data_IF_047324526763
#
_entry.id   IF_047324526763
#
_cell.length_a   1.000
_cell.length_b   1.000
_cell.length_c   1.000
_cell.angle_alpha   90.00
_cell.angle_beta   90.00
_cell.angle_gamma   90.00
#
_symmetry.space_group_name_H-M   'P 1'
#
loop_
_entity.id
_entity.type
_entity.pdbx_description
1 polymer ?
#
# COMPACT_ATOMS: atom_id res chain seq x y z
N UNK A 1 -19.31 6.04 -28.76
CA UNK A 1 -18.31 7.48 -29.12
C UNK A 1 -17.46 7.56 -27.77
N UNK A 2 -15.72 7.49 -27.57
CA UNK A 2 -15.41 7.72 -26.20
C UNK A 2 -15.15 9.38 -25.52
N UNK A 3 -15.35 9.13 -24.30
CA UNK A 3 -15.78 10.18 -23.59
C UNK A 3 -14.40 10.19 -22.26
N UNK A 4 -13.29 10.90 -22.45
CA UNK A 4 -12.25 10.88 -21.03
C UNK A 4 -12.89 12.05 -20.10
N UNK A 5 -12.31 12.11 -18.86
CA UNK A 5 -12.20 13.55 -18.22
C UNK A 5 -11.32 13.17 -17.30
N UNK A 6 -10.56 14.36 -17.24
CA UNK A 6 -9.31 14.47 -16.33
C UNK A 6 -9.96 15.36 -14.57
N UNK A 7 -9.11 14.71 -13.87
CA UNK A 7 -9.79 15.53 -12.46
C UNK A 7 -8.50 16.13 -11.99
N UNK A 8 -8.12 17.22 -11.28
CA UNK A 8 -7.04 17.24 -10.30
C UNK A 8 -7.64 17.56 -8.51
N UNK A 9 -7.14 17.21 -8.02
CA UNK A 9 -7.52 17.08 -6.52
C UNK A 9 -6.76 16.94 -5.47
N UNK A 10 -6.66 17.95 -3.63
CA UNK A 10 -6.19 17.92 -2.88
C UNK A 10 -6.63 17.69 -2.15
N UNK A 11 -6.19 16.38 -0.97
CA UNK A 11 -6.97 16.71 0.26
C UNK A 11 -6.11 17.03 1.46
N UNK A 12 -6.61 17.86 2.33
CA UNK A 12 -6.19 18.11 3.52
C UNK A 12 -5.97 17.00 4.09
N UNK A 13 -4.53 16.70 4.83
CA UNK A 13 -4.22 15.24 5.31
C UNK A 13 -4.35 15.74 7.30
N UNK A 14 -4.59 15.08 7.79
CA UNK A 14 -4.74 15.06 9.65
C UNK A 14 -3.30 15.77 9.67
N UNK A 15 -3.04 16.30 11.28
CA UNK A 15 -2.09 16.98 11.93
C UNK A 15 -1.12 15.70 12.00
N UNK A 16 0.29 15.78 11.45
CA UNK A 16 1.61 14.81 12.16
C UNK A 16 1.98 13.93 11.07
N UNK A 17 0.58 14.16 10.16
CA UNK A 17 0.99 12.86 9.22
C UNK A 17 2.32 12.87 8.67
N UNK A 18 3.64 11.86 8.81
CA UNK A 18 5.08 11.75 8.22
C UNK A 18 5.23 10.92 7.42
N UNK A 19 6.77 11.04 5.84
CA UNK A 19 6.96 10.10 5.64
C UNK A 19 8.05 10.03 5.15
N UNK A 20 9.03 9.40 5.03
CA UNK A 20 10.48 9.60 5.44
C UNK A 20 11.31 10.99 5.87
N UNK A 21 10.53 11.10 7.26
CA UNK A 21 11.22 12.49 7.54
C UNK A 21 10.42 13.65 6.95
N UNK A 22 9.58 13.85 6.39
CA UNK A 22 8.59 14.62 5.85
C UNK A 22 7.45 14.76 6.17
N UNK A 23 6.68 16.15 6.56
CA UNK A 23 5.48 15.95 6.74
C UNK A 23 4.65 16.17 5.82
N UNK A 24 3.48 15.66 5.38
CA UNK A 24 2.28 15.88 4.37
C UNK A 24 1.34 16.16 4.90
N UNK A 25 1.46 17.88 4.27
CA UNK A 25 0.27 17.94 4.49
C UNK A 25 -1.13 17.85 3.58
N UNK A 26 -1.06 17.50 2.58
CA UNK A 26 -1.87 17.60 1.87
C UNK A 26 -1.41 16.41 0.99
N UNK A 27 -2.76 15.60 1.02
CA UNK A 27 -2.07 14.45 -0.57
C UNK A 27 -2.82 15.02 -2.01
N UNK A 28 -2.13 15.22 -2.76
CA UNK A 28 -2.47 15.68 -4.43
C UNK A 28 -2.53 14.35 -5.45
N UNK A 29 -3.63 14.64 -6.01
CA UNK A 29 -3.83 14.00 -7.00
C UNK A 29 -4.42 13.69 -8.46
N UNK A 30 -4.62 13.00 -9.05
CA UNK A 30 -5.55 13.13 -10.18
C UNK A 30 -6.53 11.95 -10.46
N UNK A 31 -7.82 11.84 -11.30
CA UNK A 31 -8.62 11.13 -11.17
C UNK A 31 -8.74 10.79 -13.36
N UNK A 32 -8.96 10.06 -13.67
CA UNK A 32 -9.37 9.36 -14.90
C UNK A 32 -10.94 9.07 -14.78
N UNK A 33 -12.01 9.25 -15.36
CA UNK A 33 -12.90 8.58 -15.90
C UNK A 33 -12.90 8.26 -17.13
N UNK A 34 -13.39 7.00 -17.79
CA UNK A 34 -13.36 6.56 -19.41
C UNK A 34 -14.94 6.22 -19.44
N UNK A 35 -15.07 6.58 -20.60
CA UNK A 35 -16.77 6.22 -20.90
C UNK A 35 -17.19 5.71 -22.30
N UNK A 36 -17.36 4.66 -22.74
CA UNK A 36 -17.81 3.96 -24.01
C UNK A 36 -18.94 3.92 -24.22
N UNK A 37 -19.92 4.49 -24.89
CA UNK A 37 -21.59 3.61 -24.44
C UNK A 37 -22.08 3.81 -23.10
N UNK A 38 -22.76 3.16 -22.23
CA UNK A 38 -22.90 3.11 -21.18
C UNK A 38 -21.91 2.54 -20.40
N UNK A 39 -20.85 2.14 -20.56
CA UNK A 39 -19.77 1.54 -20.04
C UNK A 39 -18.69 2.83 -18.98
N UNK A 40 -18.48 2.66 -17.90
CA UNK A 40 -17.85 3.44 -17.74
C UNK A 40 -16.80 3.06 -16.54
N UNK A 41 -15.45 3.38 -16.49
CA UNK A 41 -13.98 2.91 -15.69
C UNK A 41 -13.15 4.05 -14.88
N UNK A 42 -12.88 3.64 -14.31
CA UNK A 42 -12.02 4.82 -13.25
C UNK A 42 -10.92 4.64 -13.29
N UNK A 43 -9.98 5.22 -12.49
CA UNK A 43 -8.65 5.21 -12.43
C UNK A 43 -8.12 6.56 -11.50
N UNK A 44 -6.95 5.91 -10.45
CA UNK A 44 -6.27 6.93 -9.62
C UNK A 44 -4.89 7.30 -9.91
N UNK A 45 -4.42 8.67 -10.13
CA UNK A 45 -2.87 8.78 -10.50
C UNK A 45 -2.15 9.41 -9.76
N UNK A 46 -1.91 9.11 -8.34
CA UNK A 46 -1.65 10.11 -7.47
C UNK A 46 0.34 9.38 -7.07
N UNK A 47 0.98 9.99 -7.60
CA UNK A 47 2.27 9.92 -7.06
C UNK A 47 2.97 10.19 -5.72
N UNK A 48 3.38 9.06 -4.80
CA UNK A 48 3.40 9.65 -3.60
C UNK A 48 4.95 10.56 -3.54
N UNK A 49 5.43 11.76 -2.96
CA UNK A 49 6.34 12.01 -2.73
C UNK A 49 7.44 11.24 -2.01
N UNK A 50 8.60 11.58 -2.45
CA UNK A 50 9.73 10.16 -2.05
C UNK A 50 9.65 8.99 -2.00
N UNK A 51 8.53 8.24 -2.79
CA UNK A 51 8.37 7.31 -3.03
C UNK A 51 8.75 6.65 -4.85
N UNK A 52 7.51 7.65 -5.21
CA UNK A 52 6.89 7.59 -6.79
C UNK A 52 8.66 8.38 -7.23
N UNK A 53 8.85 7.76 -8.23
CA UNK A 53 10.08 8.37 -9.74
C UNK A 53 9.29 9.60 -10.07
N UNK A 54 7.80 9.50 -10.48
CA UNK A 54 7.51 10.71 -11.20
C UNK A 54 7.04 12.01 -10.19
N UNK A 55 7.12 12.96 -10.55
CA UNK A 55 6.25 13.78 -10.15
C UNK A 55 4.47 14.37 -10.26
N UNK A 56 3.63 15.04 -9.44
CA UNK A 56 2.64 15.23 -9.86
C UNK A 56 2.18 15.77 -11.10
N UNK A 57 3.07 17.07 -11.68
CA UNK A 57 3.45 17.76 -12.88
C UNK A 57 3.44 16.71 -13.94
N UNK A 58 4.68 15.66 -14.20
CA UNK A 58 4.66 14.96 -14.93
C UNK A 58 3.76 13.79 -14.98
N UNK A 59 3.47 13.27 -14.25
CA UNK A 59 2.31 12.41 -13.64
C UNK A 59 0.93 12.90 -15.05
N UNK A 60 0.43 14.09 -15.01
CA UNK A 60 -0.48 15.22 -15.10
C UNK A 60 -0.21 15.31 -16.66
N UNK A 61 0.89 15.43 -17.28
CA UNK A 61 1.54 15.57 -18.54
C UNK A 61 0.93 14.25 -19.17
N UNK A 62 1.81 13.29 -18.82
CA UNK A 62 1.36 12.10 -19.11
C UNK A 62 0.58 11.65 -19.52
N UNK A 63 -0.93 11.72 -18.26
CA UNK A 63 -1.98 11.62 -18.78
C UNK A 63 -2.88 11.84 -19.82
N UNK A 64 -2.66 13.58 -19.77
CA UNK A 64 -3.53 14.31 -20.47
C UNK A 64 -3.61 13.83 -21.78
N UNK A 65 -2.13 13.51 -22.56
CA UNK A 65 -1.72 13.53 -23.40
C UNK A 65 -2.64 11.54 -23.59
N UNK A 66 -1.94 10.82 -22.79
CA UNK A 66 -2.87 9.61 -22.82
C UNK A 66 -4.26 9.55 -23.25
N UNK A 67 -4.68 10.25 -22.18
CA UNK A 67 -6.34 10.66 -22.20
C UNK A 67 -7.07 11.14 -23.72
N UNK A 68 -6.49 12.17 -24.39
CA UNK A 68 -6.97 13.26 -25.40
C UNK A 68 -6.47 11.70 -26.86
N UNK A 69 -5.72 11.18 -26.75
CA UNK A 69 -5.36 9.82 -27.52
C UNK A 69 -6.68 9.13 -27.69
N UNK A 70 -7.07 8.86 -26.69
CA UNK A 70 -8.02 7.81 -26.59
C UNK A 70 -9.07 7.96 -27.04
N UNK A 71 -9.29 9.69 -26.02
CA UNK A 71 -10.30 9.84 -26.72
C UNK A 71 -10.80 10.06 -28.53
N UNK A 72 -9.89 10.44 -29.00
CA UNK A 72 -9.41 10.67 -30.54
C UNK A 72 -9.56 9.21 -31.30
N UNK A 73 -9.64 8.33 -30.46
CA UNK A 73 -9.89 6.61 -30.81
C UNK A 73 -8.91 6.12 -30.72
N UNK A 74 -7.45 6.32 -30.90
CA UNK A 74 -6.36 5.41 -30.46
C UNK A 74 -6.32 4.71 -29.86
N UNK A 75 -5.23 3.82 -29.56
CA UNK A 75 -5.01 2.74 -28.51
C UNK A 75 -3.37 3.39 -28.15
N UNK A 76 -3.20 4.29 -27.40
CA UNK A 76 -2.62 4.52 -26.91
C UNK A 76 -1.57 3.76 -25.62
N UNK A 77 -0.05 3.25 -25.82
CA UNK A 77 0.37 2.59 -24.55
C UNK A 77 0.53 3.44 -23.60
N UNK A 78 0.65 2.63 -22.46
CA UNK A 78 0.55 2.89 -21.37
C UNK A 78 1.63 3.39 -21.06
N UNK A 79 1.61 4.47 -20.60
CA UNK A 79 2.70 5.41 -20.06
C UNK A 79 3.72 4.18 -19.35
N UNK A 80 4.63 5.28 -19.20
CA UNK A 80 5.94 4.45 -18.04
C UNK A 80 6.25 4.60 -16.87
N UNK A 81 5.64 6.50 -16.57
CA UNK A 81 5.13 6.51 -15.49
C UNK A 81 3.94 5.54 -14.33
N UNK A 82 4.82 4.97 -13.42
CA UNK A 82 4.00 4.03 -12.41
C UNK A 82 2.57 3.99 -11.96
N UNK A 83 2.54 5.88 -11.73
CA UNK A 83 1.26 5.84 -10.89
C UNK A 83 0.27 5.78 -11.90
N UNK A 84 0.28 6.78 -13.05
CA UNK A 84 -0.44 6.87 -14.20
C UNK A 84 -0.61 5.70 -14.94
N UNK A 85 0.03 4.79 -15.91
CA UNK A 85 0.21 3.16 -15.78
C UNK A 85 -1.06 2.59 -14.78
N UNK A 86 -0.91 2.77 -13.53
CA UNK A 86 -1.49 2.22 -12.48
C UNK A 86 -2.99 2.50 -12.66
N UNK A 87 -3.48 4.08 -12.31
CA UNK A 87 -4.70 4.53 -12.52
C UNK A 87 -5.35 4.68 -14.21
N UNK A 88 -4.87 4.53 -15.14
CA UNK A 88 -4.87 4.18 -16.51
C UNK A 88 -6.16 2.56 -16.63
N UNK A 89 -4.86 1.77 -16.45
CA UNK A 89 -5.00 0.24 -16.51
C UNK A 89 -6.03 0.18 -15.60
N UNK A 90 -6.77 0.10 -14.62
CA UNK A 90 -7.69 0.46 -13.33
C UNK A 90 -9.18 0.90 -13.93
N UNK A 91 -9.00 1.92 -14.46
CA UNK A 91 -10.31 2.64 -15.58
C UNK A 91 -10.08 1.88 -16.47
N UNK A 92 -9.47 1.23 -17.56
CA UNK A 92 -9.58 0.17 -18.80
C UNK A 92 -9.91 -1.00 -17.97
N UNK A 93 -9.88 -1.23 -16.94
CA UNK A 93 -10.12 -3.13 -16.79
C UNK A 93 -11.77 -2.26 -15.96
N UNK A 94 -12.51 -1.14 -15.62
CA UNK A 94 -13.51 -1.20 -14.87
C UNK A 94 -13.96 -0.81 -16.46
N UNK A 95 -13.76 -0.54 -17.08
CA UNK A 95 -14.35 -0.03 -18.57
C UNK A 95 -15.14 -1.07 -19.36
N UNK A 96 -13.57 -2.39 -19.45
CA UNK A 96 -14.04 -3.42 -19.88
C UNK A 96 -14.55 -4.80 -18.58
N UNK A 97 -14.70 -4.06 -17.66
CA UNK A 97 -15.58 -5.04 -16.91
C UNK A 97 -14.03 -6.33 -16.24
N UNK A 98 -13.16 -6.02 -16.48
CA UNK A 98 -12.54 -7.27 -16.18
C UNK A 98 -11.92 -6.91 -14.18
N UNK A 99 -11.90 -5.90 -14.24
CA UNK A 99 -11.44 -5.57 -12.03
C UNK A 99 -13.41 -5.86 -11.64
N UNK A 100 -12.49 -7.15 -10.59
CA UNK A 100 -14.29 -7.88 -10.36
C UNK A 100 -14.59 -6.69 -9.16
N UNK A 101 -15.86 -6.64 -8.33
CA UNK A 101 -16.65 -5.48 -7.78
C UNK A 101 -16.05 -6.26 -6.30
N UNK A 102 -16.44 -7.78 -6.30
CA UNK A 102 -16.34 -7.88 -4.78
C UNK A 102 -14.80 -7.28 -4.05
N UNK A 103 -15.27 -7.25 -3.03
CA UNK A 103 -13.81 -6.16 -2.10
C UNK A 103 -14.74 -6.81 -0.70
N UNK A 104 -13.69 -7.48 0.58
CA UNK A 104 -13.91 -7.31 1.53
C UNK A 104 -13.67 -6.06 2.65
N UNK A 105 -13.33 -5.36 1.61
CA UNK A 105 -12.93 -3.79 2.68
C UNK A 105 -12.20 -4.25 3.92
N UNK A 106 -11.40 -4.97 3.92
CA UNK A 106 -10.71 -5.50 5.52
C UNK A 106 -9.27 -4.48 4.79
N UNK A 107 -8.75 -4.41 6.06
CA UNK A 107 -7.18 -3.75 6.72
C UNK A 107 -6.48 -4.02 7.45
N UNK A 108 -5.33 -4.39 7.71
CA UNK A 108 -4.72 -4.37 8.92
C UNK A 108 -4.83 -3.15 9.50
N UNK A 109 -5.05 -3.09 10.46
CA UNK A 109 -5.06 -2.35 11.20
C UNK A 109 -3.61 -1.58 11.66
N UNK A 110 -3.38 -0.80 11.84
CA UNK A 110 -1.88 0.51 11.57
C UNK A 110 -2.23 0.80 13.59
N UNK A 111 -1.01 0.65 14.16
CA UNK A 111 -1.16 0.67 15.45
C UNK A 111 -0.64 1.99 15.26
N UNK A 112 -1.28 2.85 15.85
CA UNK A 112 -1.04 4.49 16.39
C UNK A 112 -1.83 4.49 17.63
N UNK A 113 -1.14 5.40 18.11
CA UNK A 113 -1.73 6.50 19.32
C UNK A 113 -1.53 6.03 20.49
N UNK A 114 -2.42 5.74 21.59
CA UNK A 114 -2.24 5.46 23.08
C UNK A 114 -2.32 3.84 22.94
N UNK A 115 -1.21 3.13 23.95
CA UNK A 115 -0.62 1.87 24.25
C UNK A 115 -2.08 1.23 24.32
N UNK A 116 -3.03 1.89 25.48
CA UNK A 116 -3.97 0.97 26.35
C UNK A 116 -5.09 0.70 25.34
N UNK A 117 -5.43 1.91 24.61
CA UNK A 117 -6.60 1.84 23.62
C UNK A 117 -6.07 1.04 22.74
N UNK A 118 -4.57 1.07 22.25
CA UNK A 118 -4.95 -0.04 21.32
C UNK A 118 -4.46 -1.14 21.47
N UNK A 119 -4.56 -1.84 22.78
CA UNK A 119 -4.50 -2.93 23.04
C UNK A 119 -6.04 -3.89 23.23
N UNK A 120 -6.99 -2.60 23.73
CA UNK A 120 -8.33 -3.17 23.69
C UNK A 120 -8.94 -3.29 22.37
N UNK A 121 -8.52 -2.20 21.65
CA UNK A 121 -8.87 -2.25 20.30
C UNK A 121 -7.94 -3.79 19.19
N UNK A 122 -7.04 -4.44 19.71
CA UNK A 122 -6.85 -5.47 19.22
C UNK A 122 -7.12 -6.52 19.78
N UNK A 123 -7.59 -6.51 21.22
CA UNK A 123 -7.85 -7.82 22.08
C UNK A 123 -9.44 -8.28 21.00
N UNK A 124 -10.18 -7.03 21.26
CA UNK A 124 -11.57 -7.35 20.82
C UNK A 124 -11.62 -7.62 18.90
N UNK A 125 -10.61 -7.41 18.56
CA UNK A 125 -10.46 -7.72 17.03
C UNK A 125 -11.40 -9.12 16.64
N UNK A 126 -12.28 -9.29 16.06
CA UNK A 126 -12.85 -10.70 15.17
C UNK A 126 -12.45 -11.22 14.59
N UNK A 127 -12.02 -12.72 14.59
CA UNK A 127 -11.66 -13.46 13.55
C UNK A 127 -9.92 -13.36 13.38
N UNK A 128 -9.33 -13.49 12.37
CA UNK A 128 -7.44 -13.66 12.37
C UNK A 128 -6.88 -12.13 12.86
N UNK A 129 -6.34 -11.80 13.88
CA UNK A 129 -5.60 -11.01 14.54
C UNK A 129 -4.55 -10.35 13.72
N UNK A 130 -4.41 -9.40 12.50
CA UNK A 130 -3.38 -9.20 11.66
C UNK A 130 -3.18 -7.76 12.69
N UNK A 131 -2.13 -6.96 12.70
CA UNK A 131 -2.32 -5.98 13.06
C UNK A 131 -0.53 -5.14 12.22
N UNK A 132 -0.85 -4.30 12.64
CA UNK A 132 0.80 -3.38 11.10
C UNK A 132 1.56 -2.51 12.26
N UNK A 133 2.57 -2.68 12.68
CA UNK A 133 3.55 -1.67 13.48
C UNK A 133 4.52 -0.84 12.67
N UNK A 134 4.56 0.38 12.77
CA UNK A 134 6.10 0.76 12.80
C UNK A 134 7.03 0.64 13.37
N UNK A 135 7.89 0.50 13.17
CA UNK A 135 9.17 0.54 13.52
C UNK A 135 10.52 1.05 13.15
N UNK A 136 11.64 1.53 14.01
CA UNK A 136 12.90 2.25 13.40
C UNK A 136 12.14 3.73 13.18
N UNK A 137 11.29 4.14 13.78
CA UNK A 137 11.11 5.72 14.07
C UNK A 137 11.48 5.69 15.59
N UNK A 138 11.64 4.79 16.49
CA UNK A 138 12.08 5.01 17.51
C UNK A 138 13.57 4.26 18.52
N UNK A 139 14.05 4.23 18.84
CA UNK A 139 15.30 3.70 19.25
C UNK A 139 14.78 1.77 19.21
N UNK A 140 15.60 0.72 18.61
CA UNK A 140 14.98 -0.29 18.52
C UNK A 140 14.74 -0.78 19.71
N UNK A 141 15.51 -0.57 21.04
CA UNK A 141 15.15 -1.56 22.44
C UNK A 141 13.96 -1.05 22.37
N UNK A 142 13.02 0.38 22.17
CA UNK A 142 11.86 0.13 22.69
C UNK A 142 10.60 0.15 21.77
N UNK A 143 11.06 -0.16 20.62
CA UNK A 143 10.48 -1.20 19.29
C UNK A 143 10.71 -2.77 19.79
N UNK A 144 11.38 -3.24 19.92
CA UNK A 144 11.46 -4.61 20.54
C UNK A 144 10.66 -4.96 21.61
N UNK A 145 10.90 -3.71 22.59
CA UNK A 145 9.95 -4.51 23.95
C UNK A 145 8.33 -4.11 23.57
N UNK A 146 8.02 -3.20 22.80
CA UNK A 146 6.63 -2.65 22.50
C UNK A 146 5.78 -3.85 22.10
N UNK A 147 7.21 -4.34 20.75
CA UNK A 147 6.37 -5.57 20.01
C UNK A 147 6.46 -7.06 20.43
N UNK A 148 6.80 -7.17 22.17
CA UNK A 148 7.00 -8.19 22.73
C UNK A 148 5.57 -7.83 23.36
N UNK A 149 5.34 -7.01 24.06
CA UNK A 149 4.29 -6.91 24.80
C UNK A 149 2.76 -6.91 24.66
N UNK A 150 2.68 -6.53 23.17
CA UNK A 150 1.95 -6.94 22.58
C UNK A 150 1.42 -8.17 22.28
N UNK A 151 2.49 -8.76 21.93
CA UNK A 151 2.33 -10.57 21.16
C UNK A 151 2.24 -11.06 22.63
N UNK A 152 2.73 -10.73 23.94
CA UNK A 152 2.52 -11.02 24.75
C UNK A 152 0.94 -11.19 25.44
N UNK A 153 0.46 -9.97 25.95
CA UNK A 153 -0.80 -9.44 25.94
C UNK A 153 -1.89 -10.05 25.20
N UNK A 154 -1.73 -10.68 24.08
CA UNK A 154 -2.68 -11.30 22.96
C UNK A 154 -2.04 -12.63 22.18
N UNK A 155 -2.52 -13.31 22.66
CA UNK A 155 -2.05 -14.78 21.99
C UNK A 155 -1.76 -14.98 20.72
N UNK A 156 -3.13 -14.89 20.48
CA UNK A 156 -3.35 -15.34 18.78
C UNK A 156 -3.06 -13.81 17.94
N UNK A 157 -2.75 -12.77 18.50
CA UNK A 157 -2.28 -11.38 17.43
C UNK A 157 -0.76 -12.03 16.47
N UNK A 158 -1.31 -12.10 15.33
CA UNK A 158 -0.21 -11.51 14.43
C UNK A 158 0.67 -10.32 14.13
N UNK A 159 1.70 -9.89 14.03
CA UNK A 159 2.32 -8.54 13.69
C UNK A 159 2.94 -8.79 12.56
N UNK A 160 2.22 -7.66 11.45
CA UNK A 160 3.27 -7.35 10.44
C UNK A 160 4.24 -5.86 10.83
N UNK A 161 5.30 -5.76 10.65
CA UNK A 161 6.29 -5.08 11.18
C UNK A 161 7.05 -4.04 10.12
N UNK A 162 6.92 -2.88 10.07
CA UNK A 162 7.80 -2.09 8.73
C UNK A 162 8.77 -1.35 9.34
N UNK A 163 9.88 -1.16 8.87
CA UNK A 163 11.16 -0.44 9.62
C UNK A 163 11.93 -0.03 8.27
N UNK A 164 11.00 0.42 6.98
CA UNK A 164 11.55 1.06 6.14
C UNK A 164 13.26 1.35 6.07
N UNK A 165 13.85 0.02 6.11
CA UNK A 165 15.64 -0.12 5.81
C UNK A 165 16.46 1.17 7.06
N UNK A 166 15.37 1.66 8.23
CA UNK A 166 15.75 1.94 9.12
C UNK A 166 16.90 1.79 9.99
N UNK A 167 17.48 0.75 9.79
CA UNK A 167 18.25 -0.60 10.98
C UNK A 167 19.52 -0.38 10.24
N UNK A 168 20.86 -0.43 11.08
CA UNK A 168 22.08 -1.07 10.71
C UNK A 168 21.75 -2.92 11.77
N UNK A 169 22.73 -3.30 10.96
CA UNK A 169 22.92 -4.75 11.47
C UNK A 169 23.06 -5.16 13.69
N UNK A 170 23.18 -3.71 14.02
CA UNK A 170 23.14 -4.03 15.47
C UNK A 170 22.54 -3.23 15.77
N UNK A 171 21.60 -2.39 14.97
CA UNK A 171 19.97 -1.82 15.68
C UNK A 171 18.75 -2.74 15.90
N UNK A 172 18.76 -3.62 14.26
CA UNK A 172 17.91 -4.92 13.97
C UNK A 172 18.58 -6.21 15.26
N UNK A 173 19.93 -6.08 15.60
CA UNK A 173 19.94 -7.20 16.46
C UNK A 173 19.10 -7.07 17.72
N UNK A 174 19.71 -5.30 18.68
CA UNK A 174 18.65 -4.97 19.91
C UNK A 174 17.65 -5.25 19.25
N UNK A 175 16.75 -5.06 18.37
CA UNK A 175 15.24 -4.94 18.30
C UNK A 175 14.85 -6.27 18.85
N UNK A 176 15.65 -7.23 18.02
CA UNK A 176 15.48 -8.74 18.65
C UNK A 176 15.95 -9.05 19.65
N UNK A 177 16.65 -9.03 20.55
CA UNK A 177 16.76 -9.39 21.60
C UNK A 177 16.00 -8.77 22.62
N UNK A 178 15.23 -8.38 22.59
CA UNK A 178 14.07 -7.73 22.94
C UNK A 178 12.63 -8.81 23.11
N UNK A 179 12.64 -9.30 21.87
CA UNK A 179 11.44 -10.10 21.45
C UNK A 179 11.76 -11.42 21.79
N UNK A 180 10.99 -11.72 22.37
CA UNK A 180 11.31 -13.24 23.57
C UNK A 180 11.38 -14.26 21.74
N UNK A 181 12.06 -14.80 21.99
CA UNK A 181 11.87 -15.90 21.18
C UNK A 181 10.49 -17.26 20.61
N UNK A 182 10.22 -16.70 21.86
CA UNK A 182 9.15 -18.16 21.76
C UNK A 182 7.68 -17.06 20.80
N UNK A 183 7.78 -15.72 20.82
CA UNK A 183 6.93 -14.89 20.62
C UNK A 183 6.92 -14.14 18.76
N UNK A 184 8.28 -14.81 18.66
CA UNK A 184 8.70 -14.99 17.05
C UNK A 184 8.25 -15.23 15.92
N UNK A 185 7.81 -16.35 15.81
CA UNK A 185 7.21 -16.70 14.93
C UNK A 185 5.53 -16.59 14.34
N UNK A 186 5.42 -14.98 15.47
CA UNK A 186 3.64 -14.57 15.16
C UNK A 186 4.15 -13.30 14.57
N UNK A 187 5.70 -12.97 14.79
CA UNK A 187 5.57 -11.77 13.32
C UNK A 187 5.71 -11.97 12.06
N UNK A 188 4.52 -11.97 11.67
CA UNK A 188 3.84 -12.63 9.82
C UNK A 188 5.19 -12.04 9.20
N UNK A 189 5.90 -11.29 9.75
CA UNK A 189 6.91 -10.66 8.61
C UNK A 189 7.22 -9.41 9.29
N UNK A 190 9.08 -8.84 8.92
CA UNK A 190 9.25 -7.37 9.29
C UNK A 190 9.98 -7.12 7.84
N UNK A 191 9.09 -6.32 7.33
CA UNK A 191 9.28 -5.18 5.98
C UNK A 191 10.70 -4.61 6.54
N UNK A 192 11.67 -4.93 4.98
CA UNK A 192 12.80 -4.26 5.22
C UNK A 192 13.62 -3.88 6.34
N UNK A 193 14.22 -4.70 7.54
CA UNK A 193 14.82 -4.43 8.25
C UNK A 193 15.98 -3.44 8.52
N UNK A 194 16.80 -3.96 7.64
CA UNK A 194 18.21 -3.12 7.37
C UNK A 194 18.36 -2.13 6.41
N UNK A 195 19.33 -1.75 6.15
CA UNK A 195 19.82 -0.29 5.59
C UNK A 195 19.89 -1.16 3.75
N UNK A 196 20.15 -2.24 4.00
CA UNK A 196 20.66 -3.16 3.36
C UNK A 196 20.02 -4.20 2.95
N UNK A 197 19.63 -5.06 1.82
CA UNK A 197 18.75 -5.96 1.53
C UNK A 197 19.90 -7.45 2.06
N UNK A 198 21.35 -7.43 1.84
CA UNK A 198 22.17 -8.10 2.52
C UNK A 198 22.25 -8.18 3.98
N UNK A 199 21.99 -7.20 4.73
CA UNK A 199 22.25 -7.54 6.15
C UNK A 199 20.60 -7.47 6.85
N UNK A 200 19.16 -7.37 6.26
CA UNK A 200 17.83 -7.53 6.08
C UNK A 200 18.21 -9.56 5.82
N UNK A 201 18.77 -10.22 5.31
CA UNK A 201 18.33 -11.70 5.32
C UNK A 201 20.03 -12.05 6.18
N UNK A 202 20.45 -11.57 6.48
CA UNK A 202 21.70 -12.10 7.74
C UNK A 202 20.72 -11.93 9.18
N UNK A 203 20.18 -10.70 9.73
CA UNK A 203 19.04 -10.70 10.46
C UNK A 203 18.19 -11.67 10.45
N UNK A 204 17.33 -11.95 9.35
CA UNK A 204 16.41 -13.18 9.32
C UNK A 204 16.98 -14.13 9.75
N UNK A 205 18.31 -14.72 8.98
CA UNK A 205 18.94 -16.24 9.64
C UNK A 205 19.47 -16.18 10.74
N UNK A 206 19.59 -15.16 11.44
CA UNK A 206 20.44 -15.00 12.81
C UNK A 206 19.53 -14.90 13.75
N UNK A 207 18.01 -14.41 13.59
CA UNK A 207 17.39 -14.46 14.23
C UNK A 207 15.96 -15.24 14.57
N UNK A 208 15.40 -15.91 13.43
CA UNK A 208 14.70 -16.44 13.19
C UNK A 208 13.42 -15.90 12.62
N UNK A 209 13.10 -14.30 12.96
CA UNK A 209 12.13 -13.32 12.38
C UNK A 209 11.99 -13.94 10.82
N UNK A 210 11.04 -13.97 10.48
CA UNK A 210 10.52 -13.53 9.18
C UNK A 210 10.72 -12.42 8.30
N UNK A 211 11.01 -12.27 7.63
CA UNK A 211 11.19 -10.52 7.12
C UNK A 211 10.40 -10.75 5.04
N UNK A 212 9.93 -9.27 4.65
CA UNK A 212 9.44 -8.93 3.96
C UNK A 212 9.83 -8.27 2.81
N UNK A 213 10.08 -8.18 1.38
CA UNK A 213 10.31 -6.97 0.65
C UNK A 213 9.15 -6.08 0.47
N UNK A 214 9.46 -4.62 0.68
CA UNK A 214 8.92 -3.49 0.47
C UNK A 214 9.30 -2.71 -1.01
N UNK A 215 10.45 -1.94 -0.80
CA UNK A 215 11.07 -0.89 -1.22
C UNK A 215 11.98 -1.72 -2.48
N UNK A 216 12.55 -2.57 -1.78
CA UNK A 216 13.46 -3.55 -3.26
C UNK A 216 12.57 -4.15 -4.33
N UNK A 217 11.22 -3.98 -4.17
CA UNK A 217 10.42 -4.36 -5.12
C UNK A 217 10.46 -3.54 -6.35
N UNK A 218 10.92 -2.21 -6.18
CA UNK A 218 11.26 -1.21 -7.45
C UNK A 218 12.69 -0.98 -7.47
N UNK A 219 13.58 -1.84 -7.24
CA UNK A 219 14.94 -1.65 -7.39
C UNK A 219 15.63 -1.94 -8.73
N UNK A 220 16.16 -1.45 -9.53
CA UNK A 220 16.46 -1.99 -10.92
C UNK A 220 16.73 -3.38 -11.25
N UNK A 221 16.98 -3.84 -9.95
CA UNK A 221 17.90 -4.93 -10.09
C UNK A 221 17.28 -6.31 -9.19
N UNK A 222 16.29 -5.92 -9.26
CA UNK A 222 15.01 -6.69 -7.80
C UNK A 222 14.72 -8.17 -9.32
N UNK A 223 14.92 -9.38 -8.25
CA UNK A 223 14.17 -10.67 -8.75
C UNK A 223 13.71 -11.05 -7.62
N UNK A 224 12.43 -11.81 -8.05
CA UNK A 224 11.14 -12.31 -7.14
C UNK A 224 12.60 -13.78 -7.09
N UNK A 225 12.90 -14.13 -6.01
CA UNK A 225 13.92 -15.44 -5.61
C UNK A 225 13.00 -16.27 -3.84
N UNK A 226 13.02 -17.12 -4.27
CA UNK A 226 12.66 -17.99 -3.02
C UNK A 226 14.58 -18.32 -2.15
N UNK A 227 14.27 -17.35 -0.87
CA UNK A 227 15.42 -17.15 0.43
C UNK A 227 14.92 -17.61 1.69
N UNK A 228 15.52 -18.06 1.91
CA UNK A 228 15.27 -18.40 3.61
C UNK A 228 15.31 -17.35 4.61
N UNK A 229 14.02 -16.96 5.16
CA UNK A 229 13.31 -16.39 6.21
C UNK A 229 12.84 -15.33 5.26
N UNK A 230 12.48 -15.10 4.11
CA UNK A 230 11.86 -13.93 3.40
C UNK A 230 10.63 -14.53 2.70
N UNK A 231 9.34 -14.43 3.68
CA UNK A 231 7.71 -14.58 3.71
C UNK A 231 6.88 -13.87 2.62
N UNK A 232 7.18 -12.33 2.97
CA UNK A 232 6.27 -11.96 2.49
C UNK A 232 7.22 -11.03 1.23
N UNK A 233 6.22 -10.57 0.35
CA UNK A 233 6.12 -9.28 -0.38
C UNK A 233 5.04 -8.37 -0.53
N UNK A 234 5.32 -6.91 -0.75
CA UNK A 234 4.96 -5.98 -0.26
C UNK A 234 4.61 -4.96 -1.54
N UNK A 235 3.15 -5.01 -2.15
CA UNK A 235 3.27 -4.69 -3.23
C UNK A 235 2.61 -3.23 -3.56
N UNK A 236 2.73 -2.19 -3.67
CA UNK A 236 1.99 -1.01 -3.87
C UNK A 236 1.81 -0.59 -5.47
N UNK A 237 0.71 -0.83 -5.41
CA UNK A 237 0.20 -0.36 -7.25
C UNK A 237 0.48 1.21 -7.75
N UNK A 238 0.46 1.40 -7.24
CA UNK A 238 0.48 3.21 -7.41
C UNK A 238 2.31 3.53 -8.14
N UNK A 239 3.12 2.23 -7.13
CA UNK A 239 4.46 2.74 -7.11
C UNK A 239 4.85 1.41 -8.28
N UNK A 240 3.86 0.52 -8.70
CA UNK A 240 4.19 -0.66 -9.64
C UNK A 240 4.22 -0.29 -10.95
N UNK A 241 3.56 0.14 -11.82
CA UNK A 241 2.70 0.40 -13.00
C UNK A 241 1.15 -0.56 -13.01
N UNK A 242 1.38 -0.73 -14.02
CA UNK A 242 0.02 -1.33 -14.76
C UNK A 242 -0.75 -2.70 -13.72
N UNK A 243 -2.15 -2.88 -13.56
CA UNK A 243 -2.81 -3.81 -12.86
C UNK A 243 -1.70 -4.91 -13.15
N UNK A 244 -2.11 -5.41 -14.67
CA UNK A 244 -1.26 -6.99 -15.34
C UNK A 244 0.35 -6.81 -14.89
N UNK A 245 0.81 -5.57 -14.70
CA UNK A 245 2.22 -5.62 -13.85
C UNK A 245 2.12 -6.53 -11.94
N UNK A 246 0.87 -5.80 -11.60
CA UNK A 246 0.55 -5.91 -10.66
C UNK A 246 0.37 -7.71 -10.89
N UNK A 247 -0.19 -8.15 -11.29
CA UNK A 247 -1.11 -9.58 -11.66
C UNK A 247 0.34 -10.57 -11.37
N UNK A 248 1.03 -9.60 -12.39
CA UNK A 248 2.17 -10.74 -12.57
C UNK A 248 3.26 -10.67 -11.63
N UNK A 249 3.59 -9.53 -10.94
CA UNK A 249 4.08 -9.96 -9.61
C UNK A 249 3.69 -11.09 -8.28
N UNK A 250 2.21 -10.43 -8.52
CA UNK A 250 1.34 -11.26 -7.62
C UNK A 250 1.89 -13.17 -8.10
N UNK A 251 1.53 -13.64 -9.34
CA UNK A 251 2.17 -14.88 -9.81
C UNK A 251 3.24 -14.63 -9.42
N UNK A 252 4.17 -14.32 -9.51
CA UNK A 252 5.72 -14.38 -9.89
C UNK A 252 5.92 -14.86 -8.13
N UNK A 253 5.29 -14.13 -6.98
CA UNK A 253 5.41 -13.95 -5.57
C UNK A 253 4.99 -15.48 -5.30
N UNK A 254 3.52 -16.43 -5.72
CA UNK A 254 2.83 -17.00 -4.95
C UNK A 254 3.66 -18.72 -5.87
N UNK A 255 4.17 -18.27 -7.18
CA UNK A 255 4.71 -19.42 -7.43
C UNK A 255 6.46 -19.88 -6.38
N UNK A 256 6.40 -18.96 -5.56
CA UNK A 256 7.76 -19.36 -5.06
C UNK A 256 7.27 -19.42 -3.40
N UNK A 257 6.24 -19.59 -3.12
CA UNK A 257 4.98 -19.86 -1.79
C UNK A 257 5.53 -18.39 -0.95
N UNK A 258 5.72 -17.48 -1.38
CA UNK A 258 5.45 -15.77 -0.73
C UNK A 258 4.50 -15.56 -0.44
N UNK A 259 3.44 -14.67 0.50
CA UNK A 259 2.73 -14.04 1.02
C UNK A 259 2.97 -13.09 0.26
N UNK A 260 1.56 -12.26 -0.44
CA UNK A 260 1.32 -11.46 -1.04
C UNK A 260 0.62 -10.71 -0.62
N UNK A 261 0.89 -9.21 0.09
CA UNK A 261 -0.12 -7.61 0.69
C UNK A 261 0.00 -6.67 -0.66
N UNK A 262 -0.79 -6.52 -0.90
CA UNK A 262 -1.82 -5.47 -1.77
C UNK A 262 -1.17 -4.08 -0.76
N UNK A 263 -0.44 -3.30 -1.16
CA UNK A 263 -0.73 -2.12 0.13
C UNK A 263 -0.65 -0.89 -0.62
N UNK A 264 -1.06 0.22 0.50
CA UNK A 264 -1.64 1.74 0.19
C UNK A 264 -0.07 2.34 -0.47
N UNK A 265 -0.21 2.97 -1.25
CA UNK A 265 0.93 4.22 -1.46
C UNK A 265 -0.20 5.76 -0.65
N UNK A 266 -0.76 5.95 0.25
CA UNK A 266 -1.62 6.62 0.74
C UNK A 266 -2.79 7.06 -0.66
N UNK A 267 -3.23 6.17 -1.76
CA UNK A 267 -4.47 6.60 -2.05
C UNK A 267 -5.33 7.29 -1.34
N UNK A 268 -6.47 8.27 -2.42
CA UNK A 268 -7.37 8.51 -1.98
C UNK A 268 -8.58 7.78 -1.51
N UNK A 269 -9.97 7.81 -1.12
CA UNK A 269 -10.66 6.74 -0.87
C UNK A 269 -11.01 5.82 -2.40
N UNK A 270 -11.55 6.65 -3.58
CA UNK A 270 -11.04 6.13 -5.11
C UNK A 270 -10.21 4.97 -5.07
N UNK A 271 -8.66 4.91 -5.03
CA UNK A 271 -7.74 4.57 -5.21
C UNK A 271 -7.92 3.25 -4.29
N UNK A 272 -8.00 3.37 -2.99
CA UNK A 272 -8.39 2.66 -1.91
C UNK A 272 -9.41 1.20 -2.25
N UNK A 273 -10.54 1.69 -2.34
CA UNK A 273 -11.34 0.57 -2.93
C UNK A 273 -11.22 0.01 -4.09
N UNK A 274 -10.01 0.22 -5.34
CA UNK A 274 -10.01 -0.33 -5.85
C UNK A 274 -9.14 -1.39 -5.71
N UNK A 275 -7.90 -1.16 -4.32
CA UNK A 275 -7.12 -1.40 -4.33
C UNK A 275 -7.83 -3.17 -3.28
N UNK A 276 -8.71 -2.08 -2.66
CA UNK A 276 -9.45 -3.55 -1.69
C UNK A 276 -10.11 -4.74 -2.81
N UNK A 277 -10.88 -4.46 -3.99
CA UNK A 277 -10.95 -4.97 -4.82
C UNK A 277 -9.95 -5.99 -5.65
N UNK A 278 -9.00 -5.46 -6.01
CA UNK A 278 -7.67 -5.97 -6.38
C UNK A 278 -6.96 -7.22 -5.21
N UNK A 279 -6.85 -6.84 -4.33
CA UNK A 279 -6.58 -7.68 -3.18
C UNK A 279 -7.38 -8.75 -2.57
N UNK A 280 -9.05 -8.34 -2.88
CA UNK A 280 -9.95 -9.22 -2.62
C UNK A 280 -9.97 -10.80 -3.92
N UNK A 281 -9.42 -9.98 -5.04
CA UNK A 281 -8.99 -10.65 -6.36
C UNK A 281 -7.94 -11.90 -6.51
N UNK A 282 -6.65 -10.56 -6.08
CA UNK A 282 -5.46 -11.41 -6.42
C UNK A 282 -4.93 -11.81 -5.12
N UNK A 283 -5.34 -11.60 -4.19
CA UNK A 283 -4.48 -12.13 -2.57
C UNK A 283 -5.84 -12.55 -1.84
N UNK A 284 -7.01 -13.54 -2.10
CA UNK A 284 -7.73 -13.92 -1.32
C UNK A 284 -7.84 -13.92 0.24
N UNK A 285 -6.70 -14.57 0.64
CA UNK A 285 -6.02 -15.11 1.62
C UNK A 285 -5.44 -13.91 2.56
N UNK A 286 -5.07 -12.76 1.84
CA UNK A 286 -3.72 -12.31 2.84
C UNK A 286 -4.87 -10.56 2.54
N UNK A 287 -5.20 -10.17 4.45
CA UNK A 287 -5.60 -9.24 4.61
C UNK A 287 -4.91 -7.93 4.02
N UNK A 288 -5.02 -7.04 3.35
CA UNK A 288 -4.47 -5.81 2.60
C UNK A 288 -4.00 -4.67 3.56
N UNK A 289 -2.66 -4.23 3.03
CA UNK A 289 -2.44 -2.85 3.93
C UNK A 289 -2.71 -1.70 3.30
N UNK A 290 -4.49 -1.33 3.84
CA UNK A 290 -5.00 -0.07 3.40
C UNK A 290 -5.16 0.55 4.40
N UNK A 291 -4.89 0.52 5.84
CA UNK A 291 -5.26 1.57 6.57
C UNK A 291 -4.85 2.48 7.01
N UNK A 292 -4.90 3.30 5.57
CA UNK A 292 -4.03 5.17 5.43
C UNK A 292 -5.28 5.66 5.36
N UNK A 293 -6.66 5.83 5.04
CA UNK A 293 -7.82 6.27 5.15
C UNK A 293 -8.12 7.35 6.33
N UNK A 294 -7.77 7.02 7.58
CA UNK A 294 -7.95 7.72 8.58
C UNK A 294 -6.56 8.91 8.91
N UNK A 295 -6.11 9.11 7.69
CA UNK A 295 -4.67 9.82 8.02
C UNK A 295 -5.14 11.14 7.03
N UNK A 296 -6.57 11.14 6.26
CA UNK A 296 -7.20 11.94 5.48
C UNK A 296 -8.33 12.52 6.28
N UNK A 297 -8.72 14.16 5.61
CA UNK A 297 -9.62 14.81 6.13
C UNK A 297 -10.96 14.35 5.33
N UNK A 298 -10.61 13.67 4.03
CA UNK A 298 -12.19 14.03 3.45
C UNK A 298 -11.67 12.18 2.51
N UNK A 299 -12.67 11.95 1.66
CA UNK A 299 -13.57 10.78 0.81
C UNK A 299 -13.44 11.23 -0.61
N UNK A 300 -13.18 11.36 -1.57
CA UNK A 300 -13.49 11.20 -2.67
C UNK A 300 -14.10 10.15 -4.00
N UNK A 301 -15.36 10.91 -4.42
CA UNK A 301 -16.13 10.22 -5.93
C UNK A 301 -16.42 8.70 -4.94
N UNK A 302 -15.75 7.89 -4.41
CA UNK A 302 -15.87 6.47 -4.08
C UNK A 302 -15.74 6.46 -2.72
N UNK A 303 -16.55 6.34 -1.52
CA UNK A 303 -16.21 6.03 -0.07
C UNK A 303 -16.05 4.43 0.09
N UNK A 304 -15.10 4.63 1.02
CA UNK A 304 -14.81 3.22 1.75
C UNK A 304 -15.66 2.97 2.93
N UNK A 305 -16.45 1.80 2.57
CA UNK A 305 -17.69 1.51 3.30
C UNK A 305 -17.36 1.84 5.31
N UNK A 306 -18.44 2.23 5.89
CA UNK A 306 -18.60 2.10 7.47
C UNK A 306 -17.96 3.81 7.75
N UNK A 307 -16.72 3.98 6.31
CA UNK A 307 -16.31 5.48 7.37
C UNK A 307 -16.70 6.64 6.94
N UNK A 308 -16.90 7.31 8.27
CA UNK A 308 -17.05 8.51 8.70
C UNK A 308 -17.02 9.96 8.12
N UNK A 309 -15.81 9.70 7.59
CA UNK A 309 -15.41 11.34 6.78
C UNK A 309 -16.02 11.78 5.56
N UNK A 310 -16.18 12.82 5.55
CA UNK A 310 -17.13 13.55 4.67
C UNK A 310 -16.67 13.24 3.42
N UNK A 311 -17.52 12.91 1.89
CA UNK A 311 -17.34 12.55 0.75
C UNK A 311 -17.58 13.75 -0.28
N UNK A 312 -16.84 13.90 -0.75
CA UNK A 312 -16.61 14.98 -2.06
C UNK A 312 -16.56 14.47 -3.28
N UNK A 313 -17.50 15.18 -3.81
CA UNK A 313 -18.45 14.72 -5.11
C UNK A 313 -17.30 15.19 -6.14
N UNK A 314 -17.80 14.69 -7.69
CA UNK A 314 -16.86 15.12 -8.63
C UNK A 314 -16.99 16.69 -8.82
N UNK A 315 -18.16 17.20 -8.43
CA UNK A 315 -18.50 18.99 -8.19
C UNK A 315 -17.58 19.52 -7.37
N UNK A 316 -16.59 19.11 -6.78
CA UNK A 316 -15.73 19.33 -5.48
C UNK A 316 -13.99 19.03 -6.50
N UNK A 317 -13.77 18.63 -7.18
CA UNK A 317 -12.90 18.20 -7.90
C UNK A 317 -12.54 19.63 -9.34
N UNK A 318 -11.37 19.82 -9.67
CA UNK A 318 -10.93 20.40 -10.47
C UNK A 318 -10.92 20.13 -12.14
N UNK A 319 -12.01 20.33 -13.19
CA UNK A 319 -11.71 19.38 -14.26
C UNK A 319 -10.77 19.92 -15.15
N UNK A 320 -9.70 19.17 -15.40
CA UNK A 320 -8.88 19.32 -16.68
C UNK A 320 -9.07 18.78 -18.33
N UNK A 321 -9.56 18.25 -17.98
CA UNK A 321 -10.39 17.80 -19.59
C UNK A 321 -11.76 16.83 -19.83
#
# INVERSE_FOLDING_TARGET
MRVSQVYRWQIPMDAGVVLRERRLKTRDGLFIRLQEGEREGWGEISPLPGFSVETLEEAQMALLAWAQAWRDGAEPPLPTQPSVAFGISCAQAELGGELPQAADYRAAPLCSGDPDELFARLAAMPGEKVAKVKVGLWEAVRDGMVVNLLLEAIPDLQLRLDANRAWTPLKAQQFAKYVNPAYRQRIAFLEEPCKTREDSRAFSRETGIAIAWDESLREADFRFVAEPGVRAVVIKPTLTGSLQKVQQQVAAAHALGLSVVISSSIESSLGLTQLARIAAWLTPQTIPGLDTLALMGAQLVRPWPESTLPVLNIDALEPLL
#
